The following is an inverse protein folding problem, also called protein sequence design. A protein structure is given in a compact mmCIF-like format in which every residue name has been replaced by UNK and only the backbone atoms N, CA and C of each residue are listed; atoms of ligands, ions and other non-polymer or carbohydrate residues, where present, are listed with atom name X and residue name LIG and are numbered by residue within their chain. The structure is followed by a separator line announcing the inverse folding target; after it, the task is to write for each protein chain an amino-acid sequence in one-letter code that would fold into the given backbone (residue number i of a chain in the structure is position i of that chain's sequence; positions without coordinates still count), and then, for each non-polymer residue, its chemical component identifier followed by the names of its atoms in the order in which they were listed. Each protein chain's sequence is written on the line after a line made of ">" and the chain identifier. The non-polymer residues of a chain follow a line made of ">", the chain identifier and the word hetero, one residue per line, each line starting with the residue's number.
data_IF_888767296744
#
_entry.id   IF_888767296744
#
_cell.length_a   1.000
_cell.length_b   1.000
_cell.length_c   1.000
_cell.angle_alpha   90.00
_cell.angle_beta   90.00
_cell.angle_gamma   90.00
#
_symmetry.space_group_name_H-M   'P 1'
#
loop_
_entity.id
_entity.type
_entity.pdbx_description
1 polymer ?
#
# COMPACT_ATOMS: atom_id res chain seq x y z
N UNK A 1 -8.31 -15.62 -8.85
CA UNK A 1 -8.39 -17.08 -9.45
C UNK A 1 -9.53 -17.93 -9.29
N UNK A 2 -9.64 -18.37 -7.68
CA UNK A 2 -10.67 -19.00 -7.40
C UNK A 2 -12.20 -18.89 -7.81
N UNK A 3 -12.68 -16.98 -7.85
CA UNK A 3 -13.66 -17.12 -8.85
C UNK A 3 -14.16 -17.48 -10.00
N UNK A 4 -12.70 -17.57 -11.34
CA UNK A 4 -13.24 -17.97 -12.48
C UNK A 4 -12.53 -19.18 -12.99
N UNK A 5 -12.42 -20.12 -11.31
CA UNK A 5 -12.11 -21.59 -11.90
C UNK A 5 -12.95 -22.30 -12.54
N UNK A 6 -13.98 -21.62 -13.05
CA UNK A 6 -15.13 -22.70 -14.00
C UNK A 6 -14.17 -22.03 -15.13
N UNK A 7 -14.01 -21.17 -15.65
CA UNK A 7 -13.72 -20.21 -16.90
C UNK A 7 -12.58 -21.33 -17.34
N UNK A 8 -11.03 -21.21 -15.99
CA UNK A 8 -9.80 -21.56 -16.19
C UNK A 8 -10.40 -23.32 -16.86
N UNK A 9 -11.31 -24.07 -16.03
CA UNK A 9 -11.15 -25.61 -16.69
C UNK A 9 -12.15 -25.85 -17.74
N UNK A 10 -13.10 -24.89 -18.32
CA UNK A 10 -13.45 -25.33 -19.74
C UNK A 10 -12.84 -24.95 -20.74
N UNK A 11 -12.15 -23.60 -20.15
CA UNK A 11 -11.08 -22.78 -21.53
C UNK A 11 -10.15 -23.09 -21.79
N UNK A 12 -9.69 -23.77 -20.63
CA UNK A 12 -7.85 -24.08 -20.64
C UNK A 12 -7.76 -25.05 -20.01
N UNK A 13 -8.50 -26.11 -19.67
CA UNK A 13 -8.62 -27.85 -18.78
C UNK A 13 -7.65 -27.30 -17.53
N UNK A 14 -7.35 -26.46 -16.86
CA UNK A 14 -6.56 -25.69 -15.64
C UNK A 14 -7.86 -26.10 -14.06
N UNK A 15 -6.83 -26.90 -13.54
CA UNK A 15 -7.66 -26.99 -12.58
C UNK A 15 -7.15 -26.01 -11.38
N UNK A 16 -7.81 -25.24 -10.36
CA UNK A 16 -7.70 -24.35 -9.56
C UNK A 16 -8.02 -25.13 -8.37
N UNK A 17 -6.40 -24.58 -7.77
CA UNK A 17 -6.67 -25.08 -6.09
C UNK A 17 -6.24 -24.38 -5.46
N UNK A 18 -6.77 -23.84 -4.47
CA UNK A 18 -6.43 -22.77 -3.24
C UNK A 18 -5.57 -23.22 -1.98
N UNK A 19 -4.43 -22.44 -2.31
CA UNK A 19 -3.41 -22.80 -1.10
C UNK A 19 -3.82 -22.10 -0.31
N UNK A 20 -3.99 -23.00 1.34
CA UNK A 20 -3.80 -21.97 2.26
C UNK A 20 -2.68 -20.80 3.17
N UNK A 21 -2.96 -20.16 3.32
CA UNK A 21 -1.96 -18.88 3.70
C UNK A 21 -1.36 -19.61 5.00
N UNK A 22 0.26 -19.08 4.81
CA UNK A 22 0.66 -19.44 5.70
C UNK A 22 0.60 -18.90 7.52
N UNK A 23 -0.68 -18.11 7.52
CA UNK A 23 -1.00 -17.45 8.76
C UNK A 23 -2.29 -17.00 8.05
N UNK A 24 -3.20 -17.22 9.26
CA UNK A 24 -4.82 -16.93 9.66
C UNK A 24 -5.16 -15.40 8.84
N UNK A 25 -5.68 -14.77 8.48
CA UNK A 25 -5.78 -13.39 8.19
C UNK A 25 -6.73 -12.84 9.18
N UNK A 26 -6.05 -11.60 9.33
CA UNK A 26 -6.98 -11.12 10.50
C UNK A 26 -7.12 -9.15 10.51
N UNK A 27 -7.54 -9.02 8.71
CA UNK A 27 -7.86 -7.89 7.91
C UNK A 27 -9.31 -7.81 8.33
N UNK A 28 -9.38 -6.86 8.67
CA UNK A 28 -10.87 -6.02 9.14
C UNK A 28 -11.42 -5.84 7.92
N UNK A 29 -12.05 -6.33 6.84
CA UNK A 29 -12.64 -6.00 5.84
C UNK A 29 -14.38 -4.84 6.23
N UNK A 30 -14.30 -3.72 5.89
CA UNK A 30 -15.44 -3.04 6.36
C UNK A 30 -16.65 -2.92 5.34
N UNK A 31 -17.53 -2.36 5.63
CA UNK A 31 -18.77 -2.46 4.42
C UNK A 31 -18.29 -1.16 4.16
N UNK A 32 -18.61 -1.01 2.66
CA UNK A 32 -18.92 0.16 1.58
C UNK A 32 -19.22 1.37 1.91
N UNK A 33 -18.85 2.48 2.09
CA UNK A 33 -19.55 3.68 2.56
C UNK A 33 -20.13 4.33 1.25
N UNK A 34 -21.61 4.70 0.68
CA UNK A 34 -22.20 4.95 -0.25
C UNK A 34 -22.40 6.62 -0.29
N UNK A 35 -21.85 7.23 -0.92
CA UNK A 35 -22.49 8.49 -0.69
C UNK A 35 -23.78 9.86 -1.81
N UNK A 36 -24.30 10.25 -1.63
CA UNK A 36 -25.24 11.04 -3.12
C UNK A 36 -24.17 11.44 -3.56
N UNK A 37 -23.32 12.65 -3.66
CA UNK A 37 -22.62 13.03 -4.15
C UNK A 37 -21.25 12.84 -4.08
N UNK A 38 -20.25 12.92 -4.99
CA UNK A 38 -18.80 12.54 -5.15
C UNK A 38 -18.30 13.34 -4.17
N UNK A 39 -18.46 14.85 -3.90
CA UNK A 39 -17.83 16.13 -2.98
C UNK A 39 -18.19 15.07 -2.13
N UNK A 40 -18.80 14.62 -0.85
CA UNK A 40 -18.88 14.44 0.23
C UNK A 40 -18.56 13.00 0.67
N UNK A 41 -18.26 11.93 -0.78
CA UNK A 41 -17.35 10.93 -0.99
C UNK A 41 -16.43 11.39 -0.14
N UNK A 42 -15.26 12.62 -1.70
CA UNK A 42 -14.08 13.15 -1.03
C UNK A 42 -13.55 13.70 -0.08
N UNK A 43 -15.00 14.26 0.63
CA UNK A 43 -14.41 14.80 1.62
C UNK A 43 -14.45 13.86 3.18
N UNK A 44 -15.40 12.78 2.79
CA UNK A 44 -15.07 11.72 3.79
C UNK A 44 -13.91 10.68 3.56
N UNK A 45 -13.72 10.03 2.83
CA UNK A 45 -12.18 9.99 2.26
C UNK A 45 -11.05 10.45 2.57
N UNK A 46 -10.85 11.96 2.49
CA UNK A 46 -10.21 12.61 3.05
C UNK A 46 -9.87 13.27 4.80
N UNK A 47 -10.70 12.64 5.38
CA UNK A 47 -11.07 12.68 6.65
C UNK A 47 -10.90 11.48 7.59
N UNK A 48 -10.96 10.50 7.05
CA UNK A 48 -10.75 8.95 6.99
C UNK A 48 -8.77 9.15 7.21
N UNK A 49 -8.54 9.50 5.76
CA UNK A 49 -7.06 9.63 5.72
C UNK A 49 -6.35 10.78 6.43
N UNK A 50 -7.27 11.45 7.02
CA UNK A 50 -6.16 12.78 8.19
C UNK A 50 -6.35 12.08 9.57
N UNK A 51 -7.16 11.42 9.95
CA UNK A 51 -7.60 10.36 10.92
C UNK A 51 -6.61 9.48 11.36
N UNK A 52 -6.07 8.70 10.38
CA UNK A 52 -5.36 8.06 10.13
C UNK A 52 -3.78 8.20 10.47
N UNK A 53 -3.58 9.27 9.32
CA UNK A 53 -2.21 10.32 9.24
C UNK A 53 -1.85 10.65 11.04
N UNK A 54 -2.83 11.62 11.68
CA UNK A 54 -2.74 11.81 12.95
C UNK A 54 -2.19 10.77 13.78
N UNK A 55 -3.05 9.48 13.67
CA UNK A 55 -2.93 8.33 14.63
C UNK A 55 -1.07 7.95 14.27
N UNK A 56 -0.91 8.07 13.41
CA UNK A 56 0.24 7.56 12.29
C UNK A 56 0.14 6.30 11.17
N UNK A 57 -0.87 6.19 11.30
CA UNK A 57 -1.29 4.80 10.37
C UNK A 57 -1.09 4.94 8.82
N UNK A 58 -0.30 4.10 8.47
CA UNK A 58 -0.37 3.91 6.88
C UNK A 58 -1.00 3.61 6.15
N UNK A 59 -1.76 4.79 5.23
CA UNK A 59 -2.95 4.49 4.21
C UNK A 59 -2.39 4.66 2.67
N UNK A 60 -3.02 3.66 2.30
CA UNK A 60 -2.94 3.20 0.74
C UNK A 60 -4.25 3.44 0.16
N UNK A 61 -4.54 4.51 -1.10
CA UNK A 61 -5.99 5.11 -1.44
C UNK A 61 -5.60 4.50 -2.95
N UNK A 62 -6.95 3.45 -3.00
CA UNK A 62 -6.84 3.20 -4.85
C UNK A 62 -8.22 4.08 -5.67
N UNK A 63 -7.30 4.35 -7.23
CA UNK A 63 -8.66 5.02 -7.23
C UNK A 63 -8.24 4.22 -8.62
N UNK A 64 -9.40 4.60 -9.73
CA UNK A 64 -9.59 3.50 -10.95
C UNK A 64 -8.62 5.05 -12.23
N UNK A 65 -8.57 5.88 -11.78
CA UNK A 65 -8.46 6.83 -13.26
C UNK A 65 -7.27 7.87 -12.15
N UNK A 66 -6.18 8.37 -13.38
CA UNK A 66 -5.28 9.34 -12.96
C UNK A 66 -5.78 10.32 -12.67
N UNK A 67 -6.84 10.64 -13.39
CA UNK A 67 -7.64 12.37 -12.90
C UNK A 67 -8.23 12.26 -11.64
N UNK A 68 -8.69 11.05 -11.18
CA UNK A 68 -9.25 10.88 -9.55
C UNK A 68 -8.10 10.68 -8.73
N UNK A 69 -6.75 10.00 -9.27
CA UNK A 69 -5.43 10.40 -8.41
C UNK A 69 -5.06 11.62 -8.24
N UNK A 70 -5.23 12.42 -9.32
CA UNK A 70 -4.81 13.71 -9.49
C UNK A 70 -5.54 14.80 -8.50
N UNK A 71 -6.79 14.62 -8.57
CA UNK A 71 -7.93 15.45 -7.74
C UNK A 71 -7.35 14.88 -6.26
N UNK A 72 -7.51 13.79 -5.91
CA UNK A 72 -7.16 13.37 -4.50
C UNK A 72 -6.07 13.78 -4.04
N UNK A 73 -4.76 14.18 -4.65
CA UNK A 73 -3.47 14.48 -4.54
C UNK A 73 -3.29 16.25 -3.96
N UNK A 74 -4.70 16.79 -5.09
CA UNK A 74 -4.87 18.31 -4.98
C UNK A 74 -5.57 18.47 -3.66
N UNK A 75 -6.50 17.89 -3.22
CA UNK A 75 -7.58 17.75 -2.04
C UNK A 75 -6.15 17.63 -0.80
N UNK A 76 -5.67 16.78 -0.83
CA UNK A 76 -4.78 16.24 0.18
C UNK A 76 -3.67 17.33 0.44
N UNK A 77 -2.84 17.59 -0.49
CA UNK A 77 -2.09 18.93 -0.73
C UNK A 77 -2.93 20.57 -0.06
N UNK A 78 -4.01 20.68 -0.72
CA UNK A 78 -5.04 21.86 0.44
C UNK A 78 -4.64 21.70 1.86
N UNK A 79 -5.26 20.21 2.50
CA UNK A 79 -4.93 20.08 3.93
C UNK A 79 -3.59 19.78 4.70
N UNK A 80 -2.73 19.75 3.26
CA UNK A 80 -1.31 19.47 4.09
C UNK A 80 -0.99 18.27 4.30
N UNK A 81 -1.21 17.21 3.87
CA UNK A 81 -0.95 16.17 4.17
C UNK A 81 0.00 15.57 3.15
N UNK A 82 1.43 15.32 3.66
CA UNK A 82 1.87 14.51 2.67
C UNK A 82 1.34 12.99 2.07
N UNK A 83 1.76 13.18 0.63
CA UNK A 83 1.41 12.11 -0.13
C UNK A 83 2.38 12.04 -1.19
N UNK A 84 2.01 10.78 -1.41
CA UNK A 84 3.23 9.94 -2.66
C UNK A 84 2.02 9.63 -4.05
N UNK A 85 2.10 9.74 -5.35
CA UNK A 85 1.29 9.09 -5.88
C UNK A 85 1.84 8.12 -7.00
N UNK A 86 1.15 7.28 -7.35
CA UNK A 86 1.45 5.72 -8.40
C UNK A 86 0.93 6.07 -9.60
N UNK A 87 1.02 6.22 -10.71
CA UNK A 87 0.67 6.40 -11.81
C UNK A 87 0.94 5.47 -13.00
N UNK A 88 1.11 4.13 -12.17
CA UNK A 88 1.69 3.20 -13.54
C UNK A 88 2.25 3.52 -14.30
N UNK A 89 3.42 4.96 -14.33
CA UNK A 89 4.43 5.23 -15.39
C UNK A 89 5.69 4.91 -15.20
N UNK A 90 6.29 4.38 -14.44
CA UNK A 90 7.78 3.65 -13.62
C UNK A 90 7.43 3.37 -13.54
N UNK A 91 7.73 1.80 -12.85
CA UNK A 91 7.52 0.68 -12.35
C UNK A 91 8.56 0.45 -11.52
N UNK A 92 9.50 0.83 -11.92
CA UNK A 92 11.27 0.23 -10.96
C UNK A 92 10.96 1.54 -9.70
N UNK A 93 10.77 3.21 -10.19
CA UNK A 93 10.58 4.14 -8.81
C UNK A 93 9.45 3.80 -8.20
N UNK A 94 8.55 2.99 -9.04
CA UNK A 94 7.15 2.88 -7.86
C UNK A 94 7.39 1.76 -7.48
N UNK A 95 7.94 1.01 -7.70
CA UNK A 95 8.15 -0.62 -6.77
C UNK A 95 8.80 0.25 -5.17
N UNK A 96 10.11 1.05 -5.27
CA UNK A 96 10.95 1.35 -4.26
C UNK A 96 9.47 2.57 -2.88
N UNK A 97 8.83 3.25 -3.65
CA UNK A 97 7.59 3.60 -3.18
C UNK A 97 7.06 2.86 -2.17
N UNK A 98 6.17 1.95 -3.07
CA UNK A 98 5.63 1.21 -2.41
C UNK A 98 6.29 0.21 -1.67
N UNK A 99 7.47 -0.55 -1.72
CA UNK A 99 8.27 -0.81 -0.84
C UNK A 99 8.18 -0.33 0.66
N UNK A 100 7.85 1.62 0.62
CA UNK A 100 8.19 2.06 1.81
C UNK A 100 6.67 2.73 2.45
N UNK A 101 5.76 1.85 1.56
CA UNK A 101 4.42 2.97 1.69
C UNK A 101 3.70 2.09 2.97
N UNK A 102 4.26 1.42 3.95
CA UNK A 102 3.84 0.71 5.12
C UNK A 102 4.62 1.17 6.36
N UNK A 103 5.43 2.18 6.56
CA UNK A 103 5.99 3.13 7.64
C UNK A 103 4.85 4.47 7.55
N UNK A 104 5.22 4.59 9.46
CA UNK A 104 4.59 5.34 9.86
C UNK A 104 4.43 6.73 9.39
N UNK A 105 2.45 6.87 9.14
CA UNK A 105 2.48 8.59 8.94
C UNK A 105 3.03 8.56 7.05
N UNK A 106 2.71 7.53 6.36
CA UNK A 106 3.26 7.37 4.61
C UNK A 106 1.43 7.55 4.22
N UNK A 107 0.87 8.41 3.04
CA UNK A 107 0.23 8.32 2.64
C UNK A 107 0.60 7.86 0.38
N UNK A 108 -0.31 7.07 0.60
CA UNK A 108 0.19 6.31 -0.62
C UNK A 108 -1.05 6.83 -1.74
N UNK A 109 -1.15 7.11 -2.74
CA UNK A 109 -2.00 6.96 -3.91
C UNK A 109 -1.70 6.42 -4.74
N UNK A 110 -2.51 4.89 -5.49
CA UNK A 110 -2.21 4.03 -6.37
C UNK A 110 -3.25 4.07 -7.20
N UNK A 111 -3.46 4.30 -8.54
CA UNK A 111 -3.95 4.51 -9.80
C UNK A 111 -3.79 2.88 -10.36
N UNK A 112 -5.54 2.73 -9.67
CA UNK A 112 -6.01 1.17 -10.55
C UNK A 112 -4.28 0.01 -9.65
N UNK A 113 -3.82 -1.07 -10.91
CA UNK A 113 -2.57 -2.00 -9.48
C UNK A 113 -1.45 -1.05 -9.99
N UNK A 114 -1.37 0.14 -9.83
CA UNK A 114 0.09 0.71 -9.64
C UNK A 114 1.11 0.19 -8.59
N UNK A 115 2.05 0.04 -8.71
CA UNK A 115 2.84 -0.84 -7.57
C UNK A 115 2.57 -2.67 -7.62
N UNK A 116 1.35 -3.11 -8.05
CA UNK A 116 1.35 -4.39 -8.41
C UNK A 116 2.59 -5.07 -8.38
N UNK A 117 2.81 -6.54 -7.84
CA UNK A 117 4.04 -7.23 -7.75
C UNK A 117 5.20 -6.77 -6.49
N UNK A 118 5.14 -5.36 -5.91
CA UNK A 118 5.98 -5.49 -4.72
C UNK A 118 4.73 -5.42 -3.31
N UNK A 119 5.38 -6.21 -2.34
CA UNK A 119 4.58 -6.41 -1.29
C UNK A 119 4.94 -5.11 -0.03
N UNK A 120 3.65 -4.26 0.25
CA UNK A 120 3.85 -3.20 1.46
C UNK A 120 3.81 -4.15 3.00
N UNK A 121 4.85 -4.24 3.11
CA UNK A 121 5.31 -4.47 4.49
C UNK A 121 5.60 -3.57 5.58
N UNK A 122 4.49 -3.67 6.73
CA UNK A 122 4.49 -2.79 7.85
C UNK A 122 5.64 -2.32 8.42
N UNK A 123 6.07 -1.66 8.75
CA UNK A 123 7.65 -0.51 9.38
C UNK A 123 8.35 0.11 8.14
N UNK A 124 8.03 -0.51 6.58
CA UNK A 124 8.77 -0.67 5.23
C UNK A 124 9.72 -1.81 5.54
N UNK A 125 10.24 -1.95 4.14
CA UNK A 125 10.78 -2.83 3.71
C UNK A 125 12.78 -2.95 3.97
N UNK A 126 12.97 -3.46 5.45
CA UNK A 126 14.36 -3.25 5.80
C UNK A 126 15.41 -3.89 4.71
N UNK A 127 15.18 -5.13 4.11
CA UNK A 127 16.20 -5.68 3.50
C UNK A 127 16.25 -4.82 2.24
N UNK A 128 15.86 -4.02 1.41
CA UNK A 128 15.71 -3.43 0.38
C UNK A 128 16.97 -2.22 0.93
N UNK A 129 16.64 -1.33 1.59
CA UNK A 129 17.61 -0.61 2.45
C UNK A 129 18.54 -0.78 2.82
N UNK A 130 18.86 -2.02 3.31
CA UNK A 130 19.96 -2.49 3.85
C UNK A 130 20.93 -3.10 2.61
N UNK A 131 20.42 -3.72 1.50
CA UNK A 131 20.40 -4.31 -0.21
C UNK A 131 21.47 -3.05 -0.83
N UNK A 132 20.62 -1.87 -0.75
CA UNK A 132 21.13 -0.74 -0.91
C UNK A 132 22.42 0.06 -0.24
N UNK A 133 22.28 0.02 0.99
CA UNK A 133 23.72 0.48 1.61
C UNK A 133 24.80 -0.36 1.73
N UNK A 134 24.10 -1.93 1.30
CA UNK A 134 25.54 -2.85 0.85
C UNK A 134 26.70 -2.34 0.18
N UNK A 135 25.76 -1.81 -0.87
CA UNK A 135 25.79 -1.51 -2.49
C UNK A 135 26.82 0.04 -2.49
N UNK A 136 26.92 0.87 -1.35
CA UNK A 136 27.39 1.92 -1.64
C UNK A 136 28.87 1.58 -0.88
N UNK A 137 29.52 2.29 -1.90
CA UNK A 137 30.95 2.05 -2.02
C UNK A 137 31.78 2.58 -0.98
N UNK A 138 30.72 3.85 -0.72
CA UNK A 138 31.31 5.07 -0.13
C UNK A 138 31.63 4.99 1.69
N UNK A 139 31.09 4.34 1.75
CA UNK A 139 30.88 3.74 3.28
C UNK A 139 32.41 2.35 3.76
N UNK A 140 32.72 2.78 5.12
CA UNK A 140 33.79 1.41 5.73
C UNK A 140 32.65 0.40 5.96
N UNK A 141 33.81 -0.59 5.70
CA UNK A 141 32.44 -2.18 6.49
C UNK A 141 31.83 -2.37 7.59
N UNK A 142 32.21 -2.26 8.99
CA UNK A 142 32.37 -1.45 10.05
C UNK A 142 31.25 -0.79 9.77
N UNK A 143 31.14 0.20 9.11
CA UNK A 143 29.98 1.70 9.44
C UNK A 143 28.87 1.34 8.90
N UNK A 144 29.11 0.83 7.34
CA UNK A 144 27.65 0.07 6.55
C UNK A 144 27.16 -1.12 7.62
N UNK A 145 27.98 -1.97 8.51
CA UNK A 145 27.07 -3.10 9.39
C UNK A 145 26.49 -2.22 10.76
N UNK A 146 27.03 -1.63 11.32
CA UNK A 146 26.35 -0.53 12.28
C UNK A 146 25.51 0.50 11.94
N UNK A 147 25.13 1.02 11.03
CA UNK A 147 24.08 1.11 9.93
C UNK A 147 23.02 0.24 9.51
N UNK A 148 23.35 -0.93 9.07
CA UNK A 148 22.24 -1.90 9.01
C UNK A 148 21.76 -2.29 10.12
N UNK A 149 22.37 -2.61 11.47
CA UNK A 149 21.67 -3.00 12.38
C UNK A 149 21.01 -1.97 13.20
N UNK A 150 21.48 -0.82 12.90
CA UNK A 150 20.41 0.42 13.33
C UNK A 150 19.15 0.54 13.05
N UNK A 151 18.92 0.53 11.25
CA UNK A 151 17.94 0.42 10.75
C UNK A 151 16.89 -0.62 10.89
N UNK A 152 17.66 -1.73 11.21
CA UNK A 152 16.86 -3.29 10.96
C UNK A 152 16.08 -2.95 12.55
N UNK A 153 16.88 -2.19 13.66
CA UNK A 153 16.13 -1.93 15.09
C UNK A 153 15.32 -0.87 14.78
N UNK A 154 15.30 0.45 13.62
CA UNK A 154 14.30 1.13 13.77
C UNK A 154 13.23 0.84 13.16
N UNK A 155 13.26 0.34 11.85
CA UNK A 155 12.04 -0.96 11.63
C UNK A 155 11.68 -1.60 12.27
N UNK A 156 11.95 -2.56 13.38
CA UNK A 156 11.47 -3.36 14.38
C UNK A 156 10.40 -2.47 15.23
N UNK A 157 10.75 -1.18 14.86
CA UNK A 157 10.09 -0.88 16.17
C UNK A 157 9.20 0.11 15.34
N UNK A 158 9.27 0.62 14.28
CA UNK A 158 8.38 1.18 13.30
C UNK A 158 7.55 0.08 12.80
N UNK A 159 7.81 -1.35 12.63
CA UNK A 159 6.87 -2.60 12.52
C UNK A 159 5.80 -2.64 13.41
N UNK A 160 6.13 -2.78 14.85
CA UNK A 160 5.33 -2.70 15.97
C UNK A 160 4.54 -1.59 16.36
N UNK A 161 5.14 -0.45 16.23
CA UNK A 161 3.98 1.29 16.23
C UNK A 161 3.01 0.85 15.28
N UNK A 162 3.22 0.32 13.46
CA UNK A 162 2.32 0.45 12.97
C UNK A 162 1.23 -0.78 12.87
N UNK A 163 1.20 -2.08 13.61
CA UNK A 163 0.88 -3.11 13.92
C UNK A 163 0.10 -2.79 15.46
N UNK A 164 0.41 -1.62 16.29
CA UNK A 164 -0.29 -1.28 17.16
C UNK A 164 -1.36 -0.09 16.97
N UNK A 165 -1.30 0.43 15.58
CA UNK A 165 -1.78 1.21 15.22
C UNK A 165 -3.14 0.80 14.12
N UNK A 166 -3.20 -0.50 14.34
CA UNK A 166 -4.15 -1.48 13.16
C UNK A 166 -3.59 -1.83 12.35
N UNK A 167 -2.63 -1.58 11.48
CA UNK A 167 -1.76 -1.82 10.60
C UNK A 167 -1.85 -0.71 8.85
N UNK A 168 -1.70 -1.32 8.17
CA UNK A 168 -2.20 -0.51 7.05
C UNK A 168 -3.64 -0.91 6.68
N UNK A 169 -4.06 0.98 6.15
CA UNK A 169 -5.57 1.24 5.85
C UNK A 169 -5.34 1.38 4.28
N UNK A 170 -6.47 0.45 4.18
CA UNK A 170 -6.67 0.90 2.42
C UNK A 170 -8.09 1.21 2.16
N UNK A 171 -7.68 2.51 1.44
CA UNK A 171 -9.39 3.09 0.84
C UNK A 171 -9.05 3.29 -0.47
N UNK A 172 -10.02 2.23 -1.03
CA UNK A 172 -11.11 2.41 -2.29
C UNK A 172 -11.88 3.46 -2.23
N UNK A 173 -11.34 4.56 -3.23
CA UNK A 173 -12.54 5.73 -3.65
C UNK A 173 -13.56 5.28 -4.42
N UNK A 174 -13.86 4.05 -5.15
CA UNK A 174 -14.63 3.76 -6.03
C UNK A 174 -14.51 2.09 -6.41
N UNK A 175 -15.39 1.53 -6.88
CA UNK A 175 -15.23 -0.11 -7.03
C UNK A 175 -14.69 0.02 -9.02
N UNK A 176 -14.09 -1.40 -9.12
CA UNK A 176 -13.66 -1.99 -10.34
C UNK A 176 -14.75 -2.59 -10.41
N UNK A 177 -14.29 -3.17 -12.53
CA UNK A 177 -15.19 -3.35 -13.19
C UNK A 177 -15.29 -5.18 -12.22
N UNK A 178 -14.47 -5.72 -11.78
CA UNK A 178 -15.05 -6.83 -10.89
C UNK A 178 -14.75 -7.09 -9.80
N UNK A 179 -15.28 -8.10 -8.83
CA UNK A 179 -15.06 -7.87 -7.14
C UNK A 179 -13.59 -8.41 -7.19
N UNK A 180 -13.32 -9.56 -8.27
CA UNK A 180 -11.65 -9.74 -7.99
C UNK A 180 -10.29 -8.84 -8.36
N UNK A 181 -10.96 -7.85 -8.82
CA UNK A 181 -10.11 -6.59 -8.84
C UNK A 181 -9.70 -5.40 -7.30
N UNK A 182 -11.32 -5.39 -7.08
CA UNK A 182 -11.24 -4.45 -5.53
C UNK A 182 -10.99 -5.67 -4.64
N UNK A 183 -10.88 -7.17 -4.46
CA UNK A 183 -10.23 -7.77 -3.75
C UNK A 183 -8.37 -8.31 -3.61
N UNK A 184 -8.15 -7.52 -4.60
CA UNK A 184 -6.75 -7.58 -4.38
C UNK A 184 -6.11 -6.50 -4.04
#
# INVERSE_FOLDING_TARGET
>A
ADTEAYEFQEIYGLETVVIPPNRPSRRDDQLDRVYKTTKEKYDAAIADIRECFERGQPVLVGTTSIENSELISELLKKEKLPHQVLNAKQHASEAEIVAQAGRPKMITIATNMAGRGTDIVLGGNADKVVDALSADASLDEAARDAKAQQLREQFGKDHESVVGMGGLRIIATERHESRRIDNQ
#
